data_IF_491838237639
#
_entry.id   IF_491838237639
#
_cell.length_a   1.000
_cell.length_b   1.000
_cell.length_c   1.000
_cell.angle_alpha   90.00
_cell.angle_beta   90.00
_cell.angle_gamma   90.00
#
_symmetry.space_group_name_H-M   'P 1'
#
loop_
_entity.id
_entity.type
_entity.pdbx_description
1 polymer ?
#
# COMPACT_ATOMS: atom_id res chain seq x y z
N UNK A 1 -47.37 -3.59 -8.51
CA UNK A 1 -46.97 -5.06 -9.04
C UNK A 1 -46.61 -6.22 -8.51
N UNK A 2 -47.22 -7.43 -8.90
CA UNK A 2 -47.63 -8.76 -7.92
C UNK A 2 -46.78 -9.45 -8.29
N UNK A 3 -45.74 -10.31 -7.51
CA UNK A 3 -44.86 -11.41 -7.75
C UNK A 3 -45.65 -12.25 -8.55
N UNK A 4 -46.68 -12.69 -8.42
CA UNK A 4 -47.35 -13.56 -9.41
C UNK A 4 -47.20 -13.20 -10.68
N UNK A 5 -47.45 -12.18 -11.18
CA UNK A 5 -47.24 -12.11 -12.51
C UNK A 5 -45.82 -12.03 -12.93
N UNK A 6 -44.80 -12.11 -12.30
CA UNK A 6 -43.25 -12.36 -12.34
C UNK A 6 -43.11 -13.77 -12.41
N UNK A 7 -43.40 -14.51 -11.77
CA UNK A 7 -43.03 -15.63 -11.60
C UNK A 7 -44.41 -16.39 -12.92
N UNK A 8 -45.50 -15.59 -13.44
CA UNK A 8 -46.46 -16.37 -14.51
C UNK A 8 -45.74 -16.19 -15.75
N UNK A 9 -44.75 -15.30 -15.74
CA UNK A 9 -43.91 -14.43 -16.95
C UNK A 9 -42.63 -14.94 -17.20
N UNK A 10 -42.18 -15.23 -15.92
CA UNK A 10 -40.58 -16.24 -15.69
C UNK A 10 -41.21 -17.36 -16.39
N UNK A 11 -42.03 -18.09 -16.23
CA UNK A 11 -42.45 -19.75 -16.78
C UNK A 11 -43.34 -19.68 -18.22
N UNK A 12 -43.86 -18.66 -18.42
CA UNK A 12 -44.36 -18.53 -20.02
C UNK A 12 -43.56 -18.27 -20.63
N UNK A 13 -42.42 -17.11 -20.59
CA UNK A 13 -41.30 -16.73 -21.53
C UNK A 13 -40.28 -17.86 -21.05
N UNK A 14 -39.64 -18.57 -20.32
CA UNK A 14 -38.23 -19.19 -20.39
C UNK A 14 -37.72 -19.62 -21.05
N UNK A 15 -37.96 -20.00 -21.73
CA UNK A 15 -36.74 -20.36 -23.67
C UNK A 15 -36.71 -19.18 -24.33
N UNK A 16 -37.26 -17.81 -23.98
CA UNK A 16 -37.15 -16.63 -24.53
C UNK A 16 -35.99 -16.41 -24.00
N UNK A 17 -36.34 -16.00 -23.15
CA UNK A 17 -35.44 -15.65 -21.50
C UNK A 17 -34.24 -15.87 -22.10
N UNK A 18 -34.08 -17.56 -21.22
CA UNK A 18 -32.51 -18.05 -22.06
C UNK A 18 -31.73 -17.97 -23.41
N UNK A 19 -33.02 -18.02 -23.91
CA UNK A 19 -32.37 -18.05 -25.73
C UNK A 19 -31.56 -16.26 -25.64
N UNK A 20 -32.32 -15.30 -25.32
CA UNK A 20 -31.77 -13.76 -25.00
C UNK A 20 -30.63 -13.73 -24.41
N UNK A 21 -30.75 -14.54 -23.63
CA UNK A 21 -29.28 -14.46 -22.49
C UNK A 21 -28.45 -15.13 -23.45
N UNK A 22 -28.45 -16.32 -23.64
CA UNK A 22 -27.21 -16.86 -24.39
C UNK A 22 -26.80 -15.88 -25.81
N UNK A 23 -27.89 -15.25 -26.62
CA UNK A 23 -27.47 -14.46 -27.81
C UNK A 23 -26.50 -13.04 -27.10
N UNK A 24 -26.96 -12.38 -26.28
CA UNK A 24 -26.51 -11.32 -25.44
C UNK A 24 -25.19 -11.86 -24.90
N UNK A 25 -25.08 -12.65 -24.20
CA UNK A 25 -24.11 -13.33 -23.74
C UNK A 25 -23.19 -13.63 -25.07
N UNK A 26 -23.47 -13.89 -26.21
CA UNK A 26 -22.62 -13.91 -27.52
C UNK A 26 -22.26 -12.65 -27.70
N UNK A 27 -22.76 -11.94 -28.28
CA UNK A 27 -23.08 -10.51 -28.35
C UNK A 27 -22.09 -9.83 -27.54
N UNK A 28 -22.35 -10.16 -26.20
CA UNK A 28 -21.45 -8.90 -25.11
C UNK A 28 -19.92 -9.88 -25.13
N UNK A 29 -19.56 -10.63 -25.75
CA UNK A 29 -18.27 -11.29 -25.77
C UNK A 29 -17.37 -10.25 -25.66
N UNK A 30 -17.18 -9.56 -26.65
CA UNK A 30 -16.03 -8.30 -27.05
C UNK A 30 -16.63 -7.26 -26.09
N UNK A 31 -17.33 -7.03 -24.92
CA UNK A 31 -17.59 -5.98 -24.02
C UNK A 31 -16.90 -6.30 -22.24
N UNK A 32 -16.82 -7.80 -22.57
CA UNK A 32 -16.39 -8.13 -21.09
C UNK A 32 -17.50 -8.85 -20.30
N UNK A 33 -17.75 -8.23 -18.84
CA UNK A 33 -18.24 -8.27 -18.08
C UNK A 33 -19.41 -7.25 -17.67
N UNK A 34 -18.99 -6.10 -18.96
CA UNK A 34 -20.12 -5.01 -18.99
C UNK A 34 -21.11 -5.12 -19.83
N UNK A 35 -22.21 -4.34 -19.36
CA UNK A 35 -23.79 -4.53 -19.70
C UNK A 35 -23.59 -3.37 -21.09
N UNK A 36 -23.40 -3.89 -22.30
CA UNK A 36 -23.33 -2.85 -23.38
C UNK A 36 -24.83 -2.83 -23.39
N UNK A 37 -25.57 -1.82 -22.96
CA UNK A 37 -27.12 -1.11 -22.86
C UNK A 37 -27.76 -1.38 -24.55
N UNK A 38 -26.63 -1.01 -25.50
CA UNK A 38 -27.63 -1.48 -26.97
C UNK A 38 -27.47 -2.23 -27.13
N UNK A 39 -26.58 -3.69 -26.82
CA UNK A 39 -26.38 -4.63 -27.21
C UNK A 39 -27.71 -5.62 -26.77
N UNK A 40 -27.89 -4.95 -25.12
CA UNK A 40 -28.72 -5.53 -24.27
C UNK A 40 -30.13 -5.14 -25.05
N UNK A 41 -30.47 -4.00 -25.83
CA UNK A 41 -31.79 -3.42 -26.28
C UNK A 41 -32.16 -4.32 -27.46
N UNK A 42 -30.91 -4.19 -28.62
CA UNK A 42 -31.05 -5.40 -29.60
C UNK A 42 -31.81 -6.90 -29.74
N UNK A 43 -31.00 -7.43 -28.34
CA UNK A 43 -30.96 -8.90 -28.24
C UNK A 43 -32.91 -9.20 -27.53
N UNK A 44 -32.99 -8.09 -26.60
CA UNK A 44 -34.40 -8.13 -25.78
C UNK A 44 -34.98 -7.55 -26.80
N UNK A 45 -34.94 -6.59 -27.64
CA UNK A 45 -35.95 -6.23 -28.62
C UNK A 45 -36.18 -7.47 -29.30
N UNK A 46 -35.16 -7.74 -29.99
CA UNK A 46 -35.36 -9.25 -30.94
C UNK A 46 -36.16 -10.87 -30.07
N UNK A 47 -35.89 -10.94 -28.42
CA UNK A 47 -36.86 -11.29 -28.02
C UNK A 47 -38.56 -11.16 -28.05
N UNK A 48 -38.81 -9.33 -27.69
CA UNK A 48 -40.05 -8.99 -27.72
C UNK A 48 -40.62 -9.58 -28.89
N UNK A 49 -40.10 -9.32 -30.35
CA UNK A 49 -40.42 -9.76 -31.42
C UNK A 49 -40.86 -11.38 -31.59
N UNK A 50 -40.01 -11.90 -30.86
CA UNK A 50 -40.02 -13.53 -30.60
C UNK A 50 -41.83 -13.99 -29.71
N UNK A 51 -41.80 -12.67 -28.80
CA UNK A 51 -43.15 -13.12 -27.83
C UNK A 51 -44.68 -12.68 -28.83
N UNK A 52 -44.64 -11.89 -29.86
CA UNK A 52 -46.13 -11.44 -30.08
C UNK A 52 -47.06 -12.21 -30.03
N UNK A 53 -47.12 -13.69 -30.16
CA UNK A 53 -48.16 -14.09 -30.14
C UNK A 53 -48.45 -14.29 -28.95
N UNK A 54 -47.64 -14.10 -27.82
CA UNK A 54 -47.79 -14.33 -25.93
C UNK A 54 -48.80 -13.35 -25.38
N UNK A 55 -49.11 -13.53 -24.27
CA UNK A 55 -50.38 -12.30 -23.82
C UNK A 55 -49.79 -12.05 -22.64
N UNK A 56 -49.05 -10.87 -23.12
CA UNK A 56 -48.25 -10.33 -22.60
C UNK A 56 -48.32 -8.79 -22.75
N UNK A 57 -48.64 -7.52 -22.09
CA UNK A 57 -48.86 -6.40 -21.67
C UNK A 57 -47.33 -5.20 -21.84
N UNK A 58 -47.72 -3.99 -22.65
CA UNK A 58 -46.44 -3.02 -22.27
C UNK A 58 -46.48 -2.87 -20.81
N UNK A 59 -46.71 -3.16 -19.80
CA UNK A 59 -47.30 -3.25 -18.46
C UNK A 59 -46.03 -4.52 -18.06
N UNK A 60 -45.53 -5.15 -18.49
CA UNK A 60 -44.84 -6.31 -18.38
C UNK A 60 -43.26 -6.26 -19.06
N UNK A 61 -43.65 -5.29 -19.94
CA UNK A 61 -41.70 -5.25 -20.46
C UNK A 61 -40.98 -4.55 -19.27
N UNK A 62 -41.02 -4.11 -18.29
CA UNK A 62 -40.14 -3.82 -17.00
C UNK A 62 -39.61 -5.14 -16.19
N UNK A 63 -40.44 -6.04 -16.12
CA UNK A 63 -40.52 -7.46 -15.74
C UNK A 63 -39.69 -8.24 -16.57
N UNK A 64 -39.94 -8.42 -17.49
CA UNK A 64 -39.25 -9.11 -18.48
C UNK A 64 -37.88 -8.49 -18.35
N UNK A 65 -37.27 -7.39 -18.38
CA UNK A 65 -36.19 -6.74 -18.75
C UNK A 65 -35.38 -7.25 -16.99
N UNK A 66 -36.00 -7.32 -16.72
CA UNK A 66 -35.48 -7.37 -15.19
C UNK A 66 -35.57 -8.71 -14.88
N UNK A 67 -36.38 -10.39 -15.71
CA UNK A 67 -36.21 -11.13 -15.57
C UNK A 67 -34.72 -11.78 -16.41
N UNK A 68 -34.43 -10.90 -17.77
CA UNK A 68 -33.40 -11.10 -18.64
C UNK A 68 -32.30 -10.92 -17.80
N UNK A 69 -32.17 -9.94 -17.31
CA UNK A 69 -30.89 -9.29 -16.28
C UNK A 69 -30.51 -10.21 -15.29
N UNK A 70 -31.58 -10.66 -14.46
CA UNK A 70 -31.36 -11.85 -13.33
C UNK A 70 -30.86 -13.01 -13.51
N UNK A 71 -31.00 -13.60 -14.85
CA UNK A 71 -30.27 -14.45 -15.62
C UNK A 71 -29.01 -14.14 -16.17
N UNK A 72 -28.90 -13.05 -16.69
CA UNK A 72 -27.62 -13.03 -18.04
C UNK A 72 -26.60 -12.30 -16.89
N UNK A 73 -26.64 -11.32 -15.93
CA UNK A 73 -25.69 -11.04 -14.98
C UNK A 73 -24.96 -11.46 -14.39
N UNK A 74 -25.36 -12.72 -13.86
CA UNK A 74 -24.06 -13.73 -12.86
C UNK A 74 -23.79 -14.68 -13.97
N UNK A 75 -24.42 -15.04 -15.41
CA UNK A 75 -23.63 -15.76 -16.30
C UNK A 75 -22.26 -14.63 -17.16
N UNK A 76 -22.23 -13.44 -17.42
CA UNK A 76 -21.72 -12.48 -17.92
C UNK A 76 -20.34 -12.79 -16.81
N UNK A 77 -20.82 -12.14 -15.29
CA UNK A 77 -20.13 -12.32 -14.93
C UNK A 77 -18.86 -13.33 -14.14
N UNK A 78 -19.36 -14.81 -14.18
CA UNK A 78 -18.97 -16.06 -14.12
C UNK A 78 -17.98 -16.16 -15.10
N UNK A 79 -18.69 -15.71 -16.69
CA UNK A 79 -17.84 -16.09 -17.91
C UNK A 79 -16.40 -15.01 -17.86
N UNK A 80 -16.63 -14.36 -17.64
CA UNK A 80 -15.77 -12.76 -17.71
C UNK A 80 -14.70 -13.35 -16.69
N UNK A 81 -15.15 -13.65 -15.59
CA UNK A 81 -14.05 -14.19 -14.55
C UNK A 81 -13.29 -15.51 -15.08
N UNK A 82 -14.13 -16.81 -15.63
CA UNK A 82 -13.45 -17.51 -15.71
C UNK A 82 -12.43 -17.57 -17.32
N UNK A 83 -12.88 -16.41 -17.92
CA UNK A 83 -11.46 -15.60 -19.04
C UNK A 83 -10.89 -15.19 -18.74
N UNK A 84 -11.15 -14.92 -17.55
CA UNK A 84 -9.73 -13.72 -16.66
C UNK A 84 -8.66 -15.00 -16.10
N UNK A 85 -9.29 -15.45 -15.12
CA UNK A 85 -8.80 -16.60 -14.82
C UNK A 85 -7.90 -17.52 -15.64
N UNK A 86 -8.63 -18.01 -17.00
CA UNK A 86 -7.25 -18.87 -17.69
C UNK A 86 -6.49 -18.30 -18.45
N UNK A 87 -6.94 -16.65 -18.49
CA UNK A 87 -5.60 -15.98 -19.30
C UNK A 87 -4.95 -15.41 -18.43
N UNK A 88 -4.89 -15.47 -17.30
CA UNK A 88 -3.76 -15.71 -16.21
C UNK A 88 -2.93 -16.70 -16.19
N UNK A 89 -3.56 -17.86 -15.63
CA UNK A 89 -3.26 -18.65 -15.42
C UNK A 89 -2.18 -19.41 -17.03
N UNK A 90 -2.86 -19.00 -17.93
CA UNK A 90 -1.51 -19.31 -19.71
C UNK A 90 -0.67 -18.25 -19.46
N UNK A 91 -0.84 -17.46 -18.74
CA UNK A 91 0.19 -16.42 -19.27
C UNK A 91 1.56 -16.77 -17.99
N UNK A 92 1.07 -16.96 -17.11
CA UNK A 92 1.91 -17.66 -15.87
C UNK A 92 2.75 -19.00 -16.20
N UNK A 93 1.98 -19.81 -16.99
CA UNK A 93 2.43 -20.87 -17.53
C UNK A 93 3.68 -20.57 -18.15
N UNK A 94 2.76 -19.65 -19.22
CA UNK A 94 3.79 -19.49 -20.49
C UNK A 94 5.30 -18.92 -20.32
N UNK A 95 5.03 -17.83 -19.09
CA UNK A 95 6.29 -17.30 -18.64
C UNK A 95 6.80 -17.73 -16.93
N UNK A 96 6.67 -18.84 -16.78
CA UNK A 96 7.03 -19.35 -15.57
C UNK A 96 8.44 -19.03 -15.24
N UNK A 97 9.54 -18.91 -16.16
CA UNK A 97 10.72 -18.68 -15.53
C UNK A 97 10.79 -17.15 -14.95
N UNK A 98 9.84 -16.73 -14.88
CA UNK A 98 10.21 -14.67 -14.30
C UNK A 98 8.43 -14.94 -13.80
N UNK A 99 7.78 -15.19 -14.32
CA UNK A 99 6.20 -15.22 -13.21
C UNK A 99 6.19 -15.79 -12.37
N UNK A 100 5.74 -15.59 -11.20
CA UNK A 100 5.91 -16.46 -10.44
C UNK A 100 4.58 -17.27 -10.23
N UNK A 101 4.52 -18.46 -9.37
CA UNK A 101 3.70 -19.65 -9.78
C UNK A 101 2.34 -18.88 -9.32
N UNK A 102 2.44 -18.44 -8.29
CA UNK A 102 1.31 -17.82 -7.48
C UNK A 102 1.10 -16.00 -7.44
N UNK A 103 1.31 -15.72 -8.92
CA UNK A 103 1.13 -14.02 -8.64
C UNK A 103 0.00 -13.87 -9.14
N UNK A 104 -0.53 -12.76 -8.43
CA UNK A 104 -1.63 -12.24 -8.45
C UNK A 104 -1.89 -10.80 -9.32
N UNK A 105 -2.62 -11.07 -10.26
CA UNK A 105 -3.28 -9.89 -11.32
C UNK A 105 -5.00 -9.63 -11.04
N UNK A 106 -4.61 -8.79 -10.88
CA UNK A 106 -6.10 -7.48 -10.28
C UNK A 106 -6.13 -6.18 -10.83
N UNK A 107 -6.35 -7.03 -12.22
CA UNK A 107 -6.72 -6.06 -13.65
C UNK A 107 -7.23 -6.75 -14.86
N UNK A 108 -8.24 -6.40 -15.55
CA UNK A 108 -8.89 -6.87 -16.66
C UNK A 108 -7.82 -7.17 -18.06
N UNK A 109 -8.11 -8.00 -18.97
CA UNK A 109 -7.34 -8.82 -19.47
C UNK A 109 -7.07 -8.00 -20.79
N UNK A 110 -7.52 -6.65 -21.14
CA UNK A 110 -7.04 -5.96 -22.03
C UNK A 110 -5.28 -5.77 -21.55
N UNK A 111 -4.67 -5.56 -20.34
CA UNK A 111 -3.30 -5.47 -20.53
C UNK A 111 -2.74 -6.66 -20.60
N UNK A 112 -2.98 -7.89 -20.85
CA UNK A 112 -2.76 -9.22 -20.66
C UNK A 112 -1.15 -9.03 -21.52
N UNK A 113 -1.09 -8.19 -23.14
CA UNK A 113 -0.21 -8.48 -23.65
C UNK A 113 1.02 -7.53 -22.98
N UNK A 114 0.77 -6.62 -22.38
CA UNK A 114 1.95 -5.45 -21.56
C UNK A 114 2.67 -6.34 -20.88
N UNK A 115 1.65 -7.24 -20.01
CA UNK A 115 2.24 -8.29 -18.93
C UNK A 115 3.06 -9.38 -19.52
N UNK A 116 2.49 -9.56 -20.52
CA UNK A 116 3.77 -10.68 -21.40
C UNK A 116 5.14 -9.56 -22.21
N UNK A 117 5.05 -8.49 -22.30
CA UNK A 117 5.76 -7.79 -22.55
C UNK A 117 7.15 -7.78 -22.22
N UNK A 118 6.37 -7.47 -20.65
CA UNK A 118 7.14 -7.36 -19.37
C UNK A 118 7.73 -8.34 -19.17
N UNK A 119 7.17 -9.45 -19.13
CA UNK A 119 7.24 -11.09 -18.78
C UNK A 119 8.93 -10.91 -19.38
N UNK A 120 8.88 -11.31 -20.80
CA UNK A 120 9.48 -11.33 -22.04
C UNK A 120 10.98 -10.69 -21.99
N UNK A 121 11.00 -9.23 -21.58
CA UNK A 121 11.96 -8.01 -21.24
C UNK A 121 12.40 -8.72 -20.02
N UNK A 122 11.90 -9.08 -18.68
CA UNK A 122 12.23 -9.69 -17.53
C UNK A 122 13.40 -10.61 -17.74
N UNK A 123 13.16 -11.69 -18.71
CA UNK A 123 13.80 -13.04 -18.95
C UNK A 123 14.94 -12.66 -20.17
N UNK A 124 15.15 -11.44 -20.63
CA UNK A 124 16.57 -11.07 -20.99
C UNK A 124 17.15 -10.06 -20.45
N UNK A 125 16.97 -10.15 -18.79
CA UNK A 125 18.10 -9.76 -17.68
C UNK A 125 18.77 -10.77 -17.48
N UNK A 126 19.96 -10.15 -16.40
CA UNK A 126 21.06 -10.61 -16.18
C UNK A 126 20.54 -12.19 -14.76
N UNK A 127 20.57 -13.12 -14.77
CA UNK A 127 20.10 -14.23 -13.47
C UNK A 127 20.68 -13.58 -12.44
N UNK A 128 21.82 -12.69 -12.55
CA UNK A 128 21.91 -12.32 -10.92
C UNK A 128 21.16 -11.45 -10.27
N UNK A 129 20.30 -10.79 -10.98
CA UNK A 129 19.18 -10.06 -11.01
C UNK A 129 18.14 -10.46 -10.16
N UNK A 130 17.92 -12.01 -10.33
CA UNK A 130 16.63 -12.63 -9.67
C UNK A 130 15.29 -12.43 -9.59
N UNK A 131 15.36 -11.36 -11.44
CA UNK A 131 14.09 -10.59 -11.21
C UNK A 131 13.15 -11.48 -11.12
N UNK A 132 11.81 -11.22 -10.63
CA UNK A 132 10.35 -11.88 -10.80
C UNK A 132 9.14 -11.36 -10.95
N UNK A 133 7.90 -11.78 -11.32
CA UNK A 133 7.01 -11.21 -11.88
C UNK A 133 6.03 -11.40 -10.52
N UNK A 134 5.90 -10.86 -9.14
CA UNK A 134 5.01 -11.06 -8.68
C UNK A 134 3.75 -11.02 -8.53
N UNK A 135 2.74 -9.93 -9.26
CA UNK A 135 1.99 -9.65 -10.35
C UNK A 135 1.32 -8.55 -10.58
N UNK A 136 0.01 -8.10 -10.57
CA UNK A 136 -0.03 -6.60 -10.71
C UNK A 136 -1.38 -6.07 -10.56
N UNK A 137 -1.73 -5.08 -10.51
CA UNK A 137 -3.11 -4.73 -10.19
C UNK A 137 -3.18 -3.35 -11.35
N UNK A 138 -4.41 -2.86 -11.18
CA UNK A 138 -5.13 -1.39 -12.14
C UNK A 138 -4.98 -0.51 -10.51
N UNK A 139 -4.86 0.55 -10.66
CA UNK A 139 -4.42 1.76 -9.85
C UNK A 139 -5.19 3.01 -10.55
N UNK A 140 -6.27 4.01 -10.12
CA UNK A 140 -6.52 4.77 -10.37
C UNK A 140 -6.12 4.86 -12.51
N UNK A 141 -6.64 3.76 -13.06
CA UNK A 141 -6.71 3.66 -14.41
C UNK A 141 -5.57 3.36 -15.19
N UNK A 142 -4.08 3.25 -14.27
CA UNK A 142 -3.32 2.47 -15.02
C UNK A 142 -2.58 1.48 -14.29
N UNK A 143 -1.62 0.51 -14.80
CA UNK A 143 -1.02 -0.73 -15.03
C UNK A 143 0.10 -0.62 -13.57
N UNK A 144 0.11 -1.24 -12.59
CA UNK A 144 1.11 -0.99 -11.51
C UNK A 144 1.50 -2.82 -11.59
N UNK A 145 2.56 -2.79 -12.15
CA UNK A 145 3.48 -4.30 -11.89
C UNK A 145 4.28 -4.08 -10.30
N UNK A 146 4.20 -5.75 -9.87
CA UNK A 146 4.69 -5.90 -8.32
C UNK A 146 5.81 -6.90 -9.30
N UNK A 147 7.24 -6.43 -8.73
CA UNK A 147 8.83 -7.30 -9.18
C UNK A 147 9.53 -6.97 -7.96
N UNK A 148 10.04 -7.99 -7.70
CA UNK A 148 11.12 -8.55 -7.12
C UNK A 148 12.02 -8.56 -7.54
N UNK A 149 13.65 -8.06 -6.55
CA UNK A 149 14.87 -8.15 -7.74
C UNK A 149 16.07 -8.17 -6.44
N UNK A 150 17.03 -8.73 -6.52
CA UNK A 150 18.07 -8.73 -6.00
C UNK A 150 18.92 -7.05 -6.30
N UNK A 151 18.50 -5.99 -5.16
CA UNK A 151 18.99 -4.33 -5.14
C UNK A 151 20.34 -3.81 -4.67
N UNK A 152 21.13 -5.72 -4.78
CA UNK A 152 22.32 -5.09 -4.67
C UNK A 152 22.84 -4.99 -6.04
N UNK A 153 22.75 -6.06 -6.76
CA UNK A 153 22.80 -5.72 -8.22
C UNK A 153 22.70 -4.72 -9.00
N UNK A 154 24.33 -4.04 -9.27
CA UNK A 154 24.65 -2.66 -10.18
C UNK A 154 23.36 -2.61 -11.35
N UNK A 155 22.34 -1.50 -11.59
CA UNK A 155 22.11 -1.12 -12.15
C UNK A 155 20.74 -1.62 -12.58
N UNK A 156 19.94 -2.82 -11.38
CA UNK A 156 18.73 -3.75 -11.20
C UNK A 156 17.97 -2.81 -11.00
N UNK A 157 18.04 -1.90 -9.53
CA UNK A 157 17.11 -0.87 -9.41
C UNK A 157 16.60 0.48 -10.59
N UNK A 158 17.50 0.63 -11.34
CA UNK A 158 17.66 1.82 -12.28
C UNK A 158 16.47 1.01 -13.40
N UNK A 159 16.62 0.03 -13.79
CA UNK A 159 16.02 -0.81 -15.12
C UNK A 159 14.68 -1.28 -14.75
N UNK A 160 14.61 -1.98 -13.46
CA UNK A 160 13.23 -2.25 -12.99
C UNK A 160 12.74 -0.87 -12.77
N UNK A 161 12.78 0.32 -12.13
CA UNK A 161 12.30 1.26 -12.08
C UNK A 161 11.54 1.72 -13.51
N UNK A 162 12.49 2.10 -14.18
CA UNK A 162 11.95 2.63 -16.16
C UNK A 162 11.24 1.55 -16.72
N UNK A 163 11.42 -0.05 -16.48
CA UNK A 163 10.43 -0.64 -16.65
C UNK A 163 9.02 -0.68 -16.53
N UNK A 164 8.86 -0.46 -15.52
CA UNK A 164 7.41 -0.56 -14.44
C UNK A 164 6.85 1.06 -14.74
N UNK A 165 7.42 1.71 -15.39
CA UNK A 165 6.99 3.51 -15.44
C UNK A 165 6.65 3.15 -17.43
N UNK A 166 7.64 2.57 -17.97
CA UNK A 166 7.32 1.91 -19.61
C UNK A 166 5.77 1.67 -19.35
N UNK A 167 5.67 0.55 -18.47
CA UNK A 167 4.79 -0.62 -18.86
C UNK A 167 3.41 0.44 -18.11
N UNK A 168 3.89 1.34 -17.25
CA UNK A 168 2.59 2.14 -17.10
C UNK A 168 2.13 3.34 -17.61
N UNK A 169 2.73 3.48 -18.10
CA UNK A 169 2.74 4.88 -19.38
C UNK A 169 1.90 4.08 -20.47
N UNK A 170 2.41 2.94 -21.15
CA UNK A 170 1.81 2.18 -22.35
C UNK A 170 0.22 1.86 -21.56
N UNK A 171 -0.11 1.47 -20.31
CA UNK A 171 -1.29 1.05 -19.58
C UNK A 171 -2.53 2.20 -20.26
N UNK A 172 -1.69 3.54 -20.00
CA UNK A 172 -2.69 4.91 -20.36
C UNK A 172 -3.24 4.97 -21.54
N UNK A 173 -2.44 4.33 -22.63
CA UNK A 173 -3.20 3.88 -23.82
C UNK A 173 -3.84 2.78 -24.30
N UNK A 174 -3.86 2.19 -23.65
CA UNK A 174 -4.25 0.77 -23.68
C UNK A 174 -5.96 0.40 -22.93
N UNK A 175 -6.88 -0.15 -23.48
CA UNK A 175 -8.08 -0.50 -22.46
C UNK A 175 -7.70 -1.62 -21.57
N UNK A 176 -8.12 -1.08 -20.84
CA UNK A 176 -7.86 -2.37 -20.06
C UNK A 176 -8.49 -3.79 -19.67
N UNK A 177 -9.82 -3.11 -20.41
CA UNK A 177 -10.87 -4.69 -21.21
C UNK A 177 -10.84 -5.51 -21.91
N UNK A 178 -9.84 -4.72 -22.91
CA UNK A 178 -10.30 -5.12 -24.83
C UNK A 178 -8.33 -4.95 -24.96
N UNK A 179 -7.89 -4.40 -24.52
CA UNK A 179 -6.24 -4.24 -25.13
C UNK A 179 -6.51 -3.24 -26.45
N UNK A 180 -7.29 -2.45 -26.88
CA UNK A 180 -7.06 -1.48 -27.75
C UNK A 180 -6.83 -0.14 -27.53
N UNK A 181 -6.98 0.88 -28.42
CA UNK A 181 -6.38 1.91 -27.54
C UNK A 181 -7.72 3.02 -26.42
N UNK A 182 -6.97 2.94 -25.45
CA UNK A 182 -7.43 3.60 -24.47
C UNK A 182 -7.40 5.05 -24.41
N UNK A 183 -8.20 5.52 -23.42
CA UNK A 183 -7.92 7.21 -22.75
C UNK A 183 -8.16 6.76 -21.13
N UNK A 184 -7.63 7.43 -20.20
CA UNK A 184 -8.52 7.80 -18.87
C UNK A 184 -9.20 8.38 -18.76
N UNK A 185 -10.29 7.44 -18.22
CA UNK A 185 -11.68 8.25 -17.64
C UNK A 185 -11.64 8.23 -16.28
N UNK A 186 -12.82 9.49 -16.02
CA UNK A 186 -12.98 10.02 -15.40
C UNK A 186 -14.60 9.83 -14.47
N UNK A 187 -14.44 9.17 -14.00
CA UNK A 187 -15.93 8.82 -13.50
C UNK A 187 -16.53 8.96 -11.55
N UNK A 188 -16.97 8.02 -11.31
CA UNK A 188 -16.51 8.09 -9.72
C UNK A 188 -15.29 7.12 -9.30
N UNK A 189 -14.86 6.68 -9.85
CA UNK A 189 -14.00 5.60 -10.20
C UNK A 189 -12.71 6.48 -11.35
N UNK A 190 -11.52 6.25 -11.37
CA UNK A 190 -10.61 6.35 -12.77
C UNK A 190 -10.36 5.06 -13.42
N UNK A 191 -9.94 5.20 -14.61
CA UNK A 191 -10.03 3.55 -15.72
C UNK A 191 -9.68 3.83 -16.71
N UNK A 192 -8.52 3.28 -17.49
CA UNK A 192 -8.16 3.61 -19.02
C UNK A 192 -9.15 2.64 -19.48
N UNK A 193 -9.94 3.02 -20.32
CA UNK A 193 -10.41 2.40 -21.50
C UNK A 193 -10.96 2.89 -23.07
N UNK A 194 -11.65 1.76 -23.72
CA UNK A 194 -11.49 2.62 -25.13
C UNK A 194 -13.23 3.03 -24.96
N UNK A 195 -13.55 3.65 -26.22
CA UNK A 195 -14.78 4.34 -26.30
C UNK A 195 -16.19 3.27 -26.23
N UNK A 196 -15.43 2.46 -26.97
CA UNK A 196 -16.83 0.99 -26.79
C UNK A 196 -17.01 0.54 -25.31
N UNK A 197 -15.95 0.78 -24.60
CA UNK A 197 -16.00 0.44 -23.14
C UNK A 197 -16.50 1.45 -22.25
N UNK A 198 -16.29 2.96 -22.79
CA UNK A 198 -16.74 4.04 -22.04
C UNK A 198 -17.72 3.99 -21.11
N UNK A 199 -18.77 2.98 -21.55
CA UNK A 199 -19.99 2.73 -20.94
C UNK A 199 -20.14 2.42 -19.40
N UNK A 200 -18.83 2.18 -19.18
CA UNK A 200 -18.75 1.23 -17.62
C UNK A 200 -18.78 2.08 -16.52
N UNK A 201 -18.97 3.54 -16.90
CA UNK A 201 -19.37 4.89 -16.37
C UNK A 201 -20.62 5.21 -16.19
N UNK A 202 -21.05 5.46 -14.94
CA UNK A 202 -22.15 5.78 -14.79
C UNK A 202 -22.35 7.21 -15.31
N UNK A 203 -21.21 7.87 -15.66
CA UNK A 203 -21.22 9.47 -15.97
C UNK A 203 -19.88 9.80 -15.94
N UNK A 204 -19.33 10.79 -16.88
CA UNK A 204 -18.08 11.45 -16.55
C UNK A 204 -17.99 12.56 -15.61
N UNK A 205 -16.76 13.14 -15.27
CA UNK A 205 -16.97 14.09 -14.61
C UNK A 205 -16.35 15.09 -15.46
N UNK A 206 -16.43 16.70 -15.17
CA UNK A 206 -16.28 17.38 -16.22
C UNK A 206 -15.22 17.52 -16.72
N UNK A 207 -14.02 17.11 -15.97
CA UNK A 207 -12.75 17.10 -16.05
C UNK A 207 -12.33 15.44 -17.26
N UNK A 208 -12.70 14.76 -17.84
CA UNK A 208 -12.74 13.43 -18.33
C UNK A 208 -11.94 13.68 -19.26
N UNK A 209 -10.89 12.75 -20.34
CA UNK A 209 -10.53 13.37 -20.57
C UNK A 209 -9.47 14.56 -20.98
N UNK A 210 -9.24 15.44 -19.79
CA UNK A 210 -8.34 16.54 -19.67
C UNK A 210 -7.11 15.89 -19.38
N UNK A 211 -6.82 14.63 -18.49
CA UNK A 211 -5.66 14.19 -18.15
C UNK A 211 -5.44 13.02 -18.81
N UNK A 212 -3.91 12.94 -19.29
CA UNK A 212 -3.34 11.72 -19.73
C UNK A 212 -3.25 10.60 -18.50
N UNK A 213 -2.32 11.30 -17.88
CA UNK A 213 -2.09 10.64 -16.30
C UNK A 213 -2.69 10.69 -15.21
N UNK A 214 -2.93 9.59 -14.53
CA UNK A 214 -3.81 9.63 -13.42
C UNK A 214 -3.05 10.56 -11.91
N UNK A 215 -1.81 10.27 -12.15
CA UNK A 215 -0.58 10.29 -11.16
C UNK A 215 -0.89 11.99 -10.51
N UNK A 216 -0.93 13.20 -12.19
CA UNK A 216 -0.84 14.41 -12.48
C UNK A 216 -2.22 14.94 -11.97
N UNK A 217 -3.00 14.11 -11.66
CA UNK A 217 -4.47 14.48 -11.31
C UNK A 217 -4.59 14.77 -10.22
N UNK A 218 -4.07 13.24 -9.57
CA UNK A 218 -3.99 13.27 -7.41
C UNK A 218 -3.20 14.79 -7.23
N UNK A 219 -1.91 14.88 -7.94
CA UNK A 219 -1.10 15.69 -7.36
C UNK A 219 -1.80 17.57 -7.25
N UNK A 220 -2.68 17.41 -8.12
CA UNK A 220 -3.37 19.05 -7.86
C UNK A 220 -4.70 19.02 -7.13
N UNK A 221 -5.61 17.45 -7.34
CA UNK A 221 -6.73 17.69 -6.26
C UNK A 221 -6.09 17.77 -4.67
N UNK A 222 -5.38 16.79 -4.28
CA UNK A 222 -4.78 16.62 -2.89
C UNK A 222 -3.74 17.19 -2.78
N UNK A 223 -2.64 18.04 -3.58
CA UNK A 223 -1.80 18.95 -2.91
C UNK A 223 -0.53 17.72 -2.59
N UNK A 224 -0.93 16.58 -2.83
CA UNK A 224 0.41 15.72 -2.56
C UNK A 224 1.20 14.43 -3.92
N UNK A 225 2.24 14.67 -3.94
CA UNK A 225 3.00 14.20 -5.04
C UNK A 225 2.80 12.54 -5.00
N UNK A 226 2.09 12.11 -5.92
CA UNK A 226 1.60 10.89 -5.46
C UNK A 226 2.29 10.27 -6.34
N UNK A 227 3.89 10.16 -5.69
CA UNK A 227 5.00 9.20 -5.88
C UNK A 227 4.64 8.57 -4.52
N UNK A 228 4.46 6.91 -5.12
CA UNK A 228 3.62 6.16 -3.88
C UNK A 228 4.72 5.90 -2.67
N UNK A 229 4.97 6.88 -2.37
CA UNK A 229 5.86 6.66 -1.23
C UNK A 229 5.23 5.52 0.16
N UNK A 230 4.43 5.16 0.19
CA UNK A 230 3.67 3.79 0.75
C UNK A 230 3.73 2.68 0.34
N UNK A 231 4.17 2.45 -1.29
CA UNK A 231 4.67 1.03 -1.43
C UNK A 231 6.49 1.11 -0.98
N UNK A 232 6.98 1.92 -1.09
CA UNK A 232 8.52 2.68 -0.29
C UNK A 232 8.42 2.68 1.30
N UNK A 233 7.75 1.84 1.89
CA UNK A 233 7.35 2.03 3.56
C UNK A 233 8.56 1.92 3.94
N UNK A 234 9.16 3.51 5.02
CA UNK A 234 10.44 3.79 5.43
C UNK A 234 10.40 2.20 6.35
N UNK A 235 11.33 1.53 6.51
CA UNK A 235 11.32 0.40 7.01
C UNK A 235 12.34 0.63 8.53
N UNK A 236 13.41 2.24 7.98
CA UNK A 236 13.92 2.51 9.46
C UNK A 236 13.09 3.86 10.04
N UNK A 237 13.74 4.80 11.20
CA UNK A 237 12.88 6.12 11.70
C UNK A 237 14.06 7.00 11.16
N UNK A 238 15.04 6.70 10.40
CA UNK A 238 15.98 8.17 9.44
C UNK A 238 15.04 8.29 7.91
N UNK A 239 14.32 7.11 7.46
CA UNK A 239 13.77 7.04 6.37
C UNK A 239 12.17 7.28 6.47
N UNK A 240 11.47 7.49 7.85
CA UNK A 240 9.97 7.68 8.45
C UNK A 240 10.25 9.43 8.42
N UNK A 241 12.03 9.77 8.91
CA UNK A 241 11.53 11.38 9.34
C UNK A 241 12.02 11.99 8.02
N UNK A 242 12.50 11.90 6.82
CA UNK A 242 13.02 12.13 5.44
C UNK A 242 11.31 12.05 5.17
N UNK A 243 10.65 11.26 5.25
CA UNK A 243 8.96 11.45 4.57
C UNK A 243 8.47 12.44 5.72
N UNK A 244 8.79 12.39 6.37
CA UNK A 244 8.03 13.76 7.26
C UNK A 244 8.42 15.07 6.68
N UNK A 245 9.97 15.18 6.80
CA UNK A 245 10.62 16.54 6.16
C UNK A 245 10.07 16.58 4.58
N UNK A 246 9.93 16.00 3.70
CA UNK A 246 9.31 15.86 2.51
C UNK A 246 7.92 16.53 2.41
N UNK A 247 7.47 16.52 3.39
CA UNK A 247 5.90 17.34 3.55
C UNK A 247 6.33 18.44 3.79
N UNK A 248 7.64 19.21 4.78
CA UNK A 248 7.80 20.28 5.30
C UNK A 248 8.36 21.31 3.90
N UNK A 249 9.10 20.19 3.13
CA UNK A 249 9.94 20.98 2.44
C UNK A 249 9.37 21.36 0.89
N UNK A 250 9.78 21.82 0.11
CA UNK A 250 9.25 22.27 -1.24
C UNK A 250 9.85 22.53 -2.52
N UNK A 251 9.35 21.84 -3.68
CA UNK A 251 11.01 22.34 -4.74
C UNK A 251 11.69 21.30 -4.61
N UNK A 252 13.07 22.00 -4.89
CA UNK A 252 14.06 21.27 -5.23
C UNK A 252 14.65 20.53 -4.15
N UNK A 253 14.56 21.18 -2.52
CA UNK A 253 14.72 20.41 -1.75
C UNK A 253 13.64 18.79 -1.14
N UNK A 254 12.54 19.11 -1.78
CA UNK A 254 11.90 18.06 -1.77
C UNK A 254 11.68 17.05 -2.78
N UNK A 255 12.72 17.17 -3.50
CA UNK A 255 12.98 16.62 -5.06
C UNK A 255 14.42 15.58 -4.67
N UNK A 256 15.09 16.59 -3.90
CA UNK A 256 16.60 16.05 -3.54
C UNK A 256 16.20 14.79 -2.18
N UNK A 257 14.92 15.41 -1.53
CA UNK A 257 15.19 14.33 -0.06
C UNK A 257 13.93 12.98 -1.03
N UNK A 258 13.15 12.84 -1.85
CA UNK A 258 12.86 11.63 -2.88
C UNK A 258 13.67 11.19 -3.68
N UNK A 259 14.65 11.76 -4.78
CA UNK A 259 14.81 10.94 -5.49
C UNK A 259 16.63 10.56 -4.32
N UNK A 260 16.81 10.70 -2.97
CA UNK A 260 18.10 10.38 -2.28
C UNK A 260 17.65 9.53 -1.21
N UNK A 261 16.49 9.67 -0.83
CA UNK A 261 16.10 8.50 0.25
C UNK A 261 17.07 7.63 0.95
N UNK A 262 16.86 6.78 -0.09
CA UNK A 262 17.57 5.25 0.46
C UNK A 262 19.02 5.72 0.82
N UNK A 263 19.67 6.70 -0.11
CA UNK A 263 21.24 6.68 0.05
C UNK A 263 21.53 7.54 0.93
N UNK A 264 20.96 8.51 1.05
CA UNK A 264 20.73 9.59 2.69
C UNK A 264 20.79 8.61 3.94
N UNK A 265 19.59 7.51 4.39
CA UNK A 265 19.61 6.81 5.09
C UNK A 265 20.88 5.72 5.34
N UNK A 266 21.77 5.21 4.37
CA UNK A 266 22.95 4.20 4.06
C UNK A 266 23.61 5.85 4.56
N UNK A 267 24.16 6.63 3.69
CA UNK A 267 25.63 7.41 4.27
C UNK A 267 25.26 7.74 6.09
N UNK A 268 23.71 8.46 6.51
CA UNK A 268 23.38 8.18 7.75
C UNK A 268 23.69 7.21 8.88
N UNK A 269 23.38 5.74 8.36
CA UNK A 269 23.83 4.74 8.99
C UNK A 269 25.37 4.44 9.03
N UNK A 270 26.08 4.72 7.92
CA UNK A 270 27.62 4.70 8.01
C UNK A 270 27.94 5.35 8.59
N UNK A 271 27.76 6.62 8.81
CA UNK A 271 28.07 7.87 9.80
C UNK A 271 28.35 7.57 10.97
N UNK A 272 27.60 6.20 11.60
CA UNK A 272 27.29 5.82 12.74
C UNK A 272 28.80 5.38 13.26
N UNK A 273 29.59 5.08 12.38
CA UNK A 273 30.44 3.62 12.20
C UNK A 273 31.83 5.20 12.31
N UNK A 274 31.91 6.07 12.22
CA UNK A 274 32.79 7.59 12.25
C UNK A 274 33.00 7.91 13.28
N UNK A 275 34.41 8.39 13.58
CA UNK A 275 34.62 9.31 14.86
C UNK A 275 33.68 10.64 14.60
N UNK A 276 33.39 11.55 15.34
CA UNK A 276 32.58 12.88 15.54
C UNK A 276 32.88 13.70 14.56
N UNK A 277 34.62 13.87 15.02
CA UNK A 277 35.32 14.82 13.91
C UNK A 277 35.54 14.35 12.64
N UNK A 278 35.06 13.09 11.99
CA UNK A 278 34.93 12.54 10.96
C UNK A 278 33.44 12.67 9.98
N UNK A 279 32.63 12.80 10.86
CA UNK A 279 31.45 12.97 10.26
C UNK A 279 31.17 13.31 9.23
N UNK A 280 31.87 15.40 9.40
CA UNK A 280 31.22 16.01 8.02
C UNK A 280 32.21 15.74 6.64
N UNK A 281 33.44 15.07 6.94
CA UNK A 281 34.50 14.80 5.90
C UNK A 281 33.42 13.63 5.16
N UNK A 282 33.21 12.75 5.69
CA UNK A 282 31.99 11.59 5.50
C UNK A 282 30.98 11.98 4.67
N UNK A 283 30.42 12.73 5.30
CA UNK A 283 29.08 13.31 4.23
C UNK A 283 29.32 14.41 3.36
N UNK A 284 30.69 15.10 3.19
CA UNK A 284 31.38 15.29 2.10
C UNK A 284 31.23 14.21 0.60
N UNK A 285 31.96 13.39 1.27
CA UNK A 285 32.09 12.70 0.36
C UNK A 285 31.18 11.91 -0.03
N UNK A 286 29.84 11.15 0.73
CA UNK A 286 28.89 10.68 -0.10
C UNK A 286 28.51 11.42 -0.31
N UNK A 287 27.95 12.88 -0.58
CA UNK A 287 27.36 13.69 -0.82
C UNK A 287 27.83 13.93 -2.31
N UNK A 288 28.96 13.94 -2.57
CA UNK A 288 29.89 14.32 -3.41
C UNK A 288 30.08 12.79 -4.72
N UNK A 289 29.95 11.78 -4.01
CA UNK A 289 29.64 10.59 -4.87
C UNK A 289 28.23 10.38 -5.68
N UNK A 290 27.27 10.77 -4.95
CA UNK A 290 25.89 10.93 -5.73
C UNK A 290 25.74 12.28 -6.27
N UNK A 291 26.82 13.01 -6.75
CA UNK A 291 26.89 14.26 -8.43
C UNK A 291 26.56 13.27 -9.89
N UNK A 292 27.14 12.23 -9.75
CA UNK A 292 27.26 11.38 -10.45
C UNK A 292 26.15 10.79 -10.91
N UNK A 293 24.93 10.84 -10.45
CA UNK A 293 23.45 10.69 -10.43
C UNK A 293 22.72 11.72 -10.78
N UNK A 294 23.57 12.73 -9.91
CA UNK A 294 22.41 14.24 -10.61
C UNK A 294 23.56 14.77 -9.71
N UNK A 295 24.05 16.47 -11.26
CA UNK A 295 24.59 17.41 -10.33
C UNK A 295 24.03 18.55 -9.87
N UNK A 296 24.75 18.55 -8.55
CA UNK A 296 24.51 19.40 -7.42
C UNK A 296 24.81 20.70 -7.72
N UNK A 297 23.48 21.85 -7.42
CA UNK A 297 24.33 23.02 -7.45
C UNK A 297 24.59 23.74 -6.06
N UNK A 298 25.22 24.34 -5.75
CA UNK A 298 26.14 25.00 -4.61
C UNK A 298 24.96 25.16 -3.20
N UNK A 299 23.64 25.54 -3.62
CA UNK A 299 22.70 25.36 -3.00
C UNK A 299 22.49 23.95 -2.84
N UNK A 300 22.05 23.35 -3.27
CA UNK A 300 21.90 21.57 -3.04
C UNK A 300 22.58 20.95 -1.94
N UNK A 301 24.26 21.57 -1.94
CA UNK A 301 24.84 21.12 -0.88
C UNK A 301 24.60 21.34 -0.18
N UNK A 302 24.50 22.71 0.08
CA UNK A 302 24.36 23.96 1.33
C UNK A 302 23.04 23.35 1.74
N UNK A 303 22.38 22.81 1.30
CA UNK A 303 20.98 21.79 2.13
C UNK A 303 21.48 20.35 2.59
N UNK A 304 21.85 20.00 1.70
CA UNK A 304 22.31 18.37 1.74
C UNK A 304 23.36 17.56 2.75
N UNK A 305 24.24 18.34 2.86
CA UNK A 305 25.37 18.52 4.20
C UNK A 305 24.70 18.77 5.29
N UNK A 306 24.32 19.80 5.73
CA UNK A 306 23.63 20.35 7.23
C UNK A 306 22.53 19.13 7.44
N UNK A 307 21.60 19.03 6.67
CA UNK A 307 20.71 18.16 6.66
C UNK A 307 21.10 16.37 6.96
N UNK A 308 21.55 16.22 6.24
CA UNK A 308 22.51 14.65 6.94
C UNK A 308 23.01 14.84 8.10
N UNK A 309 24.28 16.21 8.26
CA UNK A 309 24.72 15.93 9.82
C UNK A 309 23.78 16.45 10.88
N UNK A 310 22.40 16.70 10.63
CA UNK A 310 21.09 16.75 11.73
C UNK A 310 20.48 15.35 12.05
N UNK A 311 20.20 14.60 11.00
CA UNK A 311 19.81 13.47 10.50
C UNK A 311 21.02 12.00 11.66
N UNK A 312 22.02 12.43 10.96
CA UNK A 312 23.26 11.65 11.78
C UNK A 312 23.12 11.69 13.50
N UNK A 313 23.10 12.97 13.39
CA UNK A 313 23.42 13.60 15.00
C UNK A 313 21.83 12.65 15.64
N UNK A 314 21.00 12.85 15.21
CA UNK A 314 19.73 12.45 15.62
C UNK A 314 19.83 10.85 15.76
N UNK A 315 20.03 10.31 14.51
CA UNK A 315 19.95 9.10 15.07
C UNK A 315 21.05 8.68 15.94
N UNK A 316 22.36 9.12 16.29
CA UNK A 316 23.14 8.76 16.95
C UNK A 316 22.47 8.72 18.48
N UNK A 317 21.77 10.00 18.76
CA UNK A 317 21.27 10.56 19.80
C UNK A 317 20.23 9.14 20.25
N UNK A 318 19.34 9.02 19.47
CA UNK A 318 17.91 7.85 19.79
C UNK A 318 19.25 6.37 19.65
N UNK A 319 20.20 6.07 19.30
CA UNK A 319 20.99 4.80 19.84
C UNK A 319 21.81 5.42 21.08
N UNK A 320 21.91 6.05 21.57
CA UNK A 320 22.93 6.13 22.64
C UNK A 320 21.16 5.78 23.72
N UNK A 321 19.97 6.61 23.71
CA UNK A 321 19.11 6.55 24.24
C UNK A 321 18.45 4.84 24.59
N UNK A 322 18.57 4.26 23.78
CA UNK A 322 18.53 2.70 23.37
C UNK A 322 19.07 1.88 24.25
N UNK A 323 20.64 2.35 24.17
CA UNK A 323 21.20 1.53 24.22
C UNK A 323 21.38 1.85 26.11
N UNK A 324 21.66 3.35 26.58
CA UNK A 324 21.15 3.99 28.00
C UNK A 324 19.87 3.60 28.44
N UNK A 325 18.99 3.41 27.53
CA UNK A 325 17.33 2.65 28.21
C UNK A 325 17.32 1.60 28.52
N UNK A 326 18.24 0.43 27.81
CA UNK A 326 18.23 -0.80 27.77
C UNK A 326 19.21 -1.30 29.05
N UNK A 327 20.05 -1.12 29.15
CA UNK A 327 20.97 -0.67 30.57
C UNK A 327 20.54 -0.17 31.97
N UNK A 328 19.33 0.48 31.53
CA UNK A 328 18.78 1.44 32.50
C UNK A 328 17.73 0.77 33.21
N UNK A 329 17.02 -0.46 32.16
CA UNK A 329 15.78 -1.54 32.29
C UNK A 329 16.41 -2.21 32.89
N UNK A 330 17.79 -3.12 32.65
CA UNK A 330 18.22 -4.54 32.93
C UNK A 330 18.48 -3.69 34.45
N UNK A 331 18.99 -2.31 34.69
CA UNK A 331 19.60 -2.45 36.44
C UNK A 331 17.72 -2.33 36.83
N UNK A 332 16.72 -2.09 36.34
CA UNK A 332 15.35 -1.93 36.91
C UNK A 332 14.85 -3.44 37.41
N UNK A 333 15.43 -4.01 36.31
CA UNK A 333 14.92 -5.95 36.60
C UNK A 333 15.97 -6.63 37.35
N UNK A 334 17.10 -6.31 37.40
CA UNK A 334 18.43 -7.03 38.40
C UNK A 334 17.61 -6.53 39.80
N UNK A 335 16.94 -5.58 39.75
CA UNK A 335 16.41 -4.98 41.40
C UNK A 335 14.94 -5.63 41.22
N UNK A 336 14.21 -5.97 40.76
CA UNK A 336 12.75 -6.60 40.70
C UNK A 336 12.80 -7.97 40.15
N UNK A 337 13.33 -9.25 40.56
CA UNK A 337 13.80 -10.45 40.06
C UNK A 337 11.82 -11.03 39.19
N UNK A 338 11.17 -10.51 39.79
CA UNK A 338 9.49 -11.11 39.44
C UNK A 338 9.47 -11.34 38.08
N UNK A 339 9.38 -9.40 37.69
CA UNK A 339 9.09 -8.88 36.65
C UNK A 339 10.33 -9.23 35.39
N UNK A 340 12.10 -9.46 36.15
CA UNK A 340 12.38 -9.88 34.83
C UNK A 340 12.59 -11.36 34.01
N UNK A 341 11.98 -12.32 35.11
CA UNK A 341 11.45 -13.64 34.53
C UNK A 341 9.74 -13.38 33.24
N UNK A 342 8.68 -12.08 33.60
CA UNK A 342 8.18 -11.85 33.25
C UNK A 342 8.76 -10.99 31.21
N UNK A 343 9.67 -10.15 31.68
CA UNK A 343 10.21 -9.47 30.74
C UNK A 343 10.83 -10.50 29.84
N UNK A 344 11.67 -11.58 30.36
CA UNK A 344 12.15 -12.71 29.29
C UNK A 344 11.10 -13.42 28.64
N UNK A 345 9.92 -13.48 28.84
CA UNK A 345 8.87 -14.26 28.72
C UNK A 345 8.07 -13.32 27.59
N UNK A 346 8.53 -11.99 27.22
CA UNK A 346 7.61 -11.38 26.60
C UNK A 346 8.08 -11.31 25.46
N UNK A 347 7.75 -12.02 23.69
CA UNK A 347 7.62 -11.90 22.80
C UNK A 347 6.88 -11.82 21.70
N UNK A 348 7.42 -11.21 20.16
CA UNK A 348 6.77 -10.63 19.63
C UNK A 348 6.60 -8.99 19.72
N UNK A 349 5.52 -8.42 18.84
CA UNK A 349 5.29 -6.71 19.28
C UNK A 349 5.48 -6.47 20.25
N UNK A 350 4.71 -6.73 21.82
CA UNK A 350 5.36 -6.73 23.12
C UNK A 350 6.59 -6.38 23.43
N UNK A 351 7.68 -7.57 22.91
CA UNK A 351 8.94 -7.56 22.96
C UNK A 351 9.56 -6.28 22.03
N UNK A 352 9.22 -5.70 21.37
CA UNK A 352 9.57 -4.53 20.39
C UNK A 352 9.31 -3.38 21.07
N UNK A 353 8.20 -3.07 21.65
CA UNK A 353 8.09 -1.88 22.20
C UNK A 353 8.62 -1.91 23.51
N UNK A 354 8.75 -2.99 24.43
CA UNK A 354 10.09 -3.29 25.47
C UNK A 354 10.86 -2.75 25.32
N UNK A 355 11.85 -3.18 24.17
CA UNK A 355 13.26 -2.52 23.57
C UNK A 355 13.43 -1.50 23.37
N UNK A 356 12.08 -1.15 22.84
CA UNK A 356 11.96 0.80 22.03
C UNK A 356 11.83 1.43 23.32
N UNK A 357 11.28 1.47 24.13
CA UNK A 357 10.87 2.64 25.22
C UNK A 357 11.67 2.06 26.25
N UNK A 358 12.49 1.00 26.41
CA UNK A 358 13.39 0.62 28.00
C UNK A 358 13.71 1.76 28.77
N UNK A 359 14.39 2.50 28.29
CA UNK A 359 14.57 4.08 29.30
C UNK A 359 13.96 4.75 29.40
N UNK A 360 12.65 4.84 28.90
CA UNK A 360 11.54 5.56 29.56
C UNK A 360 10.62 4.91 30.38
N UNK A 361 10.50 3.39 30.11
CA UNK A 361 9.91 2.49 31.08
C UNK A 361 10.89 2.79 32.23
N UNK A 362 12.01 2.55 32.62
CA UNK A 362 12.77 2.55 33.61
C UNK A 362 12.89 3.84 34.07
N UNK A 363 12.86 4.78 33.76
CA UNK A 363 12.71 6.36 34.36
C UNK A 363 11.63 7.04 35.05
N UNK A 364 10.01 6.38 33.88
CA UNK A 364 8.86 6.87 34.51
C UNK A 364 8.91 5.78 35.71
N UNK A 365 9.01 5.07 36.10
CA UNK A 365 8.71 4.07 37.08
C UNK A 365 9.19 4.52 38.48
N UNK A 366 10.83 4.67 37.80
CA UNK A 366 11.76 5.35 39.30
C UNK A 366 11.34 6.85 39.59
N UNK A 367 10.86 7.01 38.56
CA UNK A 367 11.19 8.76 39.36
C UNK A 367 9.76 9.74 39.77
N UNK A 368 8.71 8.90 40.38
CA UNK A 368 8.02 9.38 41.82
C UNK A 368 7.07 8.68 42.54
N UNK A 369 6.95 8.72 43.63
CA UNK A 369 6.09 8.46 44.99
C UNK A 369 5.10 9.24 44.27
N UNK A 370 3.72 8.18 43.67
CA UNK A 370 2.49 9.04 43.24
C UNK A 370 1.59 8.04 44.02
N UNK A 371 0.69 9.18 44.78
CA UNK A 371 -0.46 8.78 45.31
C UNK A 371 -0.68 7.61 44.63
N UNK A 372 -2.00 6.46 44.92
CA UNK A 372 -2.52 5.81 44.72
C UNK A 372 -3.41 5.91 43.20
N UNK A 373 -4.12 7.45 44.42
CA UNK A 373 -5.50 7.55 43.33
C UNK A 373 -4.92 8.70 41.99
N UNK A 374 -3.81 9.00 41.76
CA UNK A 374 -3.42 9.86 40.46
C UNK A 374 -2.69 8.94 40.18
N UNK A 375 -2.22 7.17 40.06
CA UNK A 375 -1.08 6.67 39.18
C UNK A 375 -1.68 6.34 38.13
N UNK A 376 -3.05 5.82 38.01
CA UNK A 376 -3.64 5.93 36.49
C UNK A 376 -3.87 7.08 35.46
N UNK A 377 -3.69 8.53 36.10
CA UNK A 377 -3.28 9.51 35.00
C UNK A 377 -2.12 10.09 35.06
N UNK A 378 -1.02 9.68 35.89
CA UNK A 378 0.28 9.53 35.52
C UNK A 378 0.69 8.76 34.44
N UNK A 379 0.32 7.60 34.76
CA UNK A 379 0.91 6.55 33.52
C UNK A 379 0.67 6.83 32.08
N UNK A 380 -1.05 7.45 31.90
CA UNK A 380 -1.61 8.08 30.62
C UNK A 380 -0.72 9.01 30.28
N UNK A 381 -0.56 10.00 31.21
CA UNK A 381 0.27 11.44 30.67
C UNK A 381 1.73 11.02 30.33
N UNK A 382 2.46 10.21 31.11
CA UNK A 382 3.99 10.03 30.62
C UNK A 382 3.81 8.87 29.35
N UNK A 383 3.23 7.94 29.05
CA UNK A 383 2.70 7.28 27.72
C UNK A 383 2.70 7.90 26.30
N UNK A 384 1.92 9.20 26.97
CA UNK A 384 1.06 10.47 25.93
C UNK A 384 2.67 11.01 25.45
N UNK A 385 3.33 10.91 26.01
CA UNK A 385 4.63 11.67 25.71
C UNK A 385 5.99 11.57 25.80
N UNK A 386 5.89 10.11 25.46
CA UNK A 386 7.06 9.29 25.03
C UNK A 386 7.11 9.64 23.27
N UNK A 387 8.54 9.86 23.16
CA UNK A 387 8.48 10.02 21.29
C UNK A 387 7.64 8.63 20.50
N UNK A 388 7.13 9.03 19.64
CA UNK A 388 6.91 8.23 18.74
C UNK A 388 8.18 6.84 17.74
N UNK A 389 8.20 6.18 18.20
CA UNK A 389 9.00 5.49 17.96
C UNK A 389 9.09 4.59 16.51
N UNK A 390 7.48 4.39 16.54
CA UNK A 390 7.17 4.09 15.20
C UNK A 390 5.52 4.13 15.25
N UNK A 391 4.47 3.64 14.48
CA UNK A 391 2.97 3.94 14.08
C UNK A 391 2.52 3.04 15.82
N UNK A 392 2.50 3.38 16.90
CA UNK A 392 1.56 2.77 18.03
C UNK A 392 0.12 2.41 17.50
N UNK A 393 -0.21 1.38 17.93
CA UNK A 393 -1.89 1.18 17.89
C UNK A 393 -2.49 1.82 19.15
N UNK A 394 -3.70 1.35 19.56
CA UNK A 394 -3.85 1.90 20.74
C UNK A 394 -3.94 0.53 21.83
N UNK A 395 -4.00 -0.81 21.16
CA UNK A 395 -3.25 -2.06 21.89
C UNK A 395 -1.92 -1.87 22.39
N UNK A 396 -1.10 -1.10 21.12
CA UNK A 396 0.58 -1.02 21.85
C UNK A 396 0.56 0.06 23.33
N UNK A 397 -0.02 1.19 23.01
CA UNK A 397 -0.34 2.05 24.15
C UNK A 397 -1.01 1.89 25.37
N UNK A 398 -1.96 0.78 25.15
CA UNK A 398 -2.81 0.14 26.54
C UNK A 398 -1.10 -1.19 27.16
N UNK A 399 -0.95 -1.81 26.00
CA UNK A 399 0.06 -2.74 26.77
C UNK A 399 1.34 -1.61 27.31
N UNK A 400 1.98 -0.83 27.25
CA UNK A 400 2.68 -0.34 27.52
C UNK A 400 2.17 0.67 29.39
N UNK A 401 1.17 1.15 28.92
CA UNK A 401 1.15 1.63 30.01
C UNK A 401 0.62 0.41 31.49
N UNK A 402 -0.17 -0.64 30.89
CA UNK A 402 -0.11 -2.27 31.54
C UNK A 402 1.21 -2.04 31.92
N UNK A 403 2.23 -2.21 31.52
CA UNK A 403 3.92 -2.52 31.90
C UNK A 403 4.21 -1.62 32.78
N UNK A 404 4.13 -0.46 32.36
CA UNK A 404 4.58 0.65 33.60
C UNK A 404 4.06 0.66 34.76
N UNK A 405 2.49 0.55 34.88
CA UNK A 405 2.23 0.26 36.15
C UNK A 405 2.73 -0.90 36.61
N UNK A 406 2.82 -1.84 36.44
CA UNK A 406 3.48 -3.37 37.22
C UNK A 406 5.03 -2.96 37.13
N UNK A 407 5.80 -1.77 37.09
CA UNK A 407 7.16 -1.53 37.16
C UNK A 407 6.88 -0.73 38.43
N UNK A 408 5.89 0.11 38.32
CA UNK A 408 5.45 1.40 39.76
C UNK A 408 5.59 0.81 40.68
N UNK A 409 4.26 -0.45 40.40
CA UNK A 409 4.35 -1.45 41.90
C UNK A 409 5.26 -2.19 42.11
N UNK A 410 6.04 -2.64 41.53
CA UNK A 410 7.24 -3.66 41.91
C UNK A 410 7.99 -2.64 42.37
N UNK A 411 8.34 -1.54 42.02
CA UNK A 411 9.40 -0.36 42.94
C UNK A 411 8.37 0.04 44.28
N UNK A 412 7.48 0.48 44.50
CA UNK A 412 6.47 0.75 45.15
C UNK A 412 7.02 -0.34 46.58
N UNK A 413 6.98 -1.77 45.91
CA UNK A 413 7.01 -2.69 46.91
C UNK A 413 8.31 -3.05 47.20
N UNK A 414 9.49 -2.59 46.58
CA UNK A 414 11.28 -2.49 47.07
C UNK A 414 11.23 -1.54 47.88
N UNK A 415 10.89 -0.34 47.95
CA UNK A 415 10.46 0.57 49.05
C UNK A 415 10.69 0.48 50.04
N UNK A 416 9.25 -0.33 50.40
CA UNK A 416 8.56 -0.56 51.17
C UNK A 416 9.29 -1.63 52.22
N UNK A 417 9.76 -2.18 52.07
CA UNK A 417 10.93 -3.21 52.21
C UNK A 417 11.80 -3.19 52.60
N UNK A 418 12.75 -1.72 51.80
CA UNK A 418 13.85 -1.49 52.15
C UNK A 418 13.69 -0.22 53.66
N UNK A 419 12.36 0.51 53.51
CA UNK A 419 11.53 1.29 54.60
C UNK A 419 11.92 0.20 55.80
N UNK A 420 10.86 -0.78 55.88
CA UNK A 420 10.58 -1.48 56.69
C UNK A 420 11.47 -2.27 57.40
N UNK A 421 12.83 -2.44 56.88
CA UNK A 421 14.46 -3.26 57.03
C UNK A 421 14.81 -2.29 57.91
N UNK A 422 14.82 -0.86 57.71
CA UNK A 422 15.79 0.66 58.09
C UNK A 422 15.57 0.45 59.55
N UNK A 423 14.06 0.27 60.04
CA UNK A 423 13.61 0.66 61.03
C UNK A 423 14.16 -0.95 62.20
N UNK A 424 14.70 -1.20 61.96
CA UNK A 424 15.06 -2.94 62.49
C UNK A 424 16.62 -3.16 62.72
N UNK A 425 17.33 -1.73 61.92
CA UNK A 425 18.47 -1.90 63.00
C UNK A 425 18.73 -0.05 63.77
#
# INVERSE_FOLDING_TARGET
MTEDRKAELAKMCCLEIRRAVTLAQMSMADYGYHLAMPVFDIEFQSMLDRLEDKPFTEHDIPILIELVMEDLWPRLRAAARSSREYMWEYLIEKNSSVIVRNAEFDMDTGWASLVSDAAERMASYPEAWKVRLDGGKEKFGCLVLHVSFAIKERGATSEIKRMREEFRLRSLATCDICGENGRLRLGGYAKTVCDKHAAVFEGFREDDGQWADPWRWQEKETGMSAIGLDELVPTTAISRQIAGDIRENYGRKADLLVEFVGRMETAVVAAMSVADDDVDFWMQTEVGRWESAQPFSDGDRGFLLPYLRSLAIDERGRRDRLRDGEESLQRFLDDNPGLAGEAAAVVGRERELLNAYAGDLADSARARVVKAESLDGYIREEVALWPDVGELSESDRDWLRHWLRRMIDAEAERIKKRVAGREID
#
